data_IF_933309295541
#
_entry.id   IF_933309295541
#
_cell.length_a   1.000
_cell.length_b   1.000
_cell.length_c   1.000
_cell.angle_alpha   90.00
_cell.angle_beta   90.00
_cell.angle_gamma   90.00
#
_symmetry.space_group_name_H-M   'P 1'
#
loop_
_entity.id
_entity.type
_entity.pdbx_description
1 polymer ?
#
# COMPACT_ATOMS: atom_id res chain seq x y z
N UNK A 1 -4.76 18.19 -11.62
CA UNK A 1 -3.58 19.66 -10.87
C UNK A 1 -4.04 21.13 -11.51
N UNK A 2 -4.04 21.96 -10.48
CA UNK A 2 -4.44 23.15 -10.81
C UNK A 2 -2.97 23.74 -11.95
N UNK A 3 -3.28 24.70 -12.66
CA UNK A 3 -2.27 25.24 -13.30
C UNK A 3 -0.84 25.74 -13.17
N UNK A 4 -0.41 25.70 -11.76
CA UNK A 4 1.09 25.98 -11.39
C UNK A 4 1.22 24.82 -10.60
N UNK A 5 0.93 23.55 -10.67
CA UNK A 5 1.62 22.29 -9.98
C UNK A 5 1.22 21.99 -8.37
N UNK A 6 0.48 23.58 -8.27
CA UNK A 6 0.37 23.00 -6.37
C UNK A 6 -0.89 22.18 -6.28
N UNK A 7 -1.13 21.44 -5.17
CA UNK A 7 -2.15 20.59 -4.46
C UNK A 7 -2.94 21.35 -3.98
N UNK A 8 -4.26 21.69 -5.44
CA UNK A 8 -5.41 22.00 -5.52
C UNK A 8 -6.63 20.61 -3.99
N UNK A 9 -6.26 21.20 -2.79
CA UNK A 9 -7.45 20.31 -2.00
C UNK A 9 -9.21 20.11 -2.79
N UNK A 10 -9.34 21.20 -3.72
CA UNK A 10 -11.13 21.13 -4.09
C UNK A 10 -10.50 20.46 -4.81
N UNK A 11 -10.07 20.20 -6.40
CA UNK A 11 -9.48 19.38 -7.10
C UNK A 11 -9.39 18.43 -6.95
N UNK A 12 -8.37 17.76 -5.96
CA UNK A 12 -8.16 16.70 -5.53
C UNK A 12 -9.92 16.00 -4.84
N UNK A 13 -10.50 16.34 -4.08
CA UNK A 13 -12.05 16.38 -3.79
C UNK A 13 -12.85 15.87 -5.17
N UNK A 14 -13.17 16.49 -5.83
CA UNK A 14 -13.89 16.69 -7.22
C UNK A 14 -13.47 15.37 -7.27
N UNK A 15 -12.08 15.33 -7.96
CA UNK A 15 -11.60 13.74 -8.75
C UNK A 15 -11.83 12.73 -8.15
N UNK A 16 -11.73 12.33 -6.49
CA UNK A 16 -11.98 11.58 -5.95
C UNK A 16 -13.94 11.37 -5.66
N UNK A 17 -14.43 12.06 -5.94
CA UNK A 17 -16.03 12.06 -5.84
C UNK A 17 -16.33 11.73 -7.33
N UNK A 18 -16.23 11.88 -8.05
CA UNK A 18 -16.15 11.87 -9.79
C UNK A 18 -16.06 10.54 -9.63
N UNK A 19 -14.83 9.79 -9.08
CA UNK A 19 -14.92 8.42 -9.41
C UNK A 19 -15.63 7.38 -8.25
N UNK A 20 -15.90 8.03 -7.62
CA UNK A 20 -16.47 7.72 -6.17
C UNK A 20 -17.70 7.89 -5.72
N UNK A 21 -19.00 8.29 -6.49
CA UNK A 21 -20.08 8.68 -6.61
C UNK A 21 -21.20 8.25 -5.82
N UNK A 22 -21.23 7.39 -4.81
CA UNK A 22 -21.77 6.59 -3.90
C UNK A 22 -21.33 7.95 -2.68
N UNK A 23 -20.54 7.87 -2.35
CA UNK A 23 -19.58 8.76 -1.52
C UNK A 23 -20.50 9.98 -1.17
N UNK A 24 -21.40 10.68 -2.30
CA UNK A 24 -22.00 11.88 -1.68
C UNK A 24 -23.29 11.58 -1.05
N UNK A 25 -24.06 9.99 -0.73
CA UNK A 25 -24.89 9.78 -0.47
C UNK A 25 -24.96 10.42 1.07
N UNK A 26 -23.38 10.49 1.60
CA UNK A 26 -23.27 10.43 3.13
C UNK A 26 -23.10 12.34 3.23
N UNK A 27 -23.92 12.59 4.18
CA UNK A 27 -24.08 14.21 4.25
C UNK A 27 -22.52 15.03 4.55
N UNK A 28 -21.56 14.15 5.44
CA UNK A 28 -20.52 14.96 5.37
C UNK A 28 -19.77 15.19 4.64
N UNK A 29 -19.87 14.12 3.57
CA UNK A 29 -18.89 14.20 2.61
C UNK A 29 -19.65 15.01 1.62
N UNK A 30 -20.74 15.05 1.28
CA UNK A 30 -21.61 16.48 0.11
C UNK A 30 -21.51 17.54 0.88
N UNK A 31 -21.22 17.84 2.22
CA UNK A 31 -21.33 19.10 2.81
C UNK A 31 -20.10 19.79 2.56
N UNK A 32 -18.94 18.26 2.40
CA UNK A 32 -17.43 18.87 2.23
C UNK A 32 -17.45 19.35 0.78
N UNK A 33 -18.24 18.59 -0.08
CA UNK A 33 -17.96 18.94 -1.61
C UNK A 33 -18.25 20.36 -2.13
N UNK A 34 -19.70 20.77 -1.10
CA UNK A 34 -20.37 22.28 -1.08
C UNK A 34 -19.51 23.20 -0.61
N UNK A 35 -18.48 23.41 0.35
CA UNK A 35 -17.51 24.18 0.64
C UNK A 35 -16.94 25.02 -0.04
N UNK A 36 -16.50 24.16 -1.49
CA UNK A 36 -15.44 25.03 -2.89
C UNK A 36 -14.38 25.25 -2.16
N UNK A 37 -13.61 26.24 -2.14
CA UNK A 37 -12.41 27.45 -2.09
C UNK A 37 -12.32 27.56 -0.32
N UNK A 38 -13.54 27.23 0.06
CA UNK A 38 -13.46 27.57 1.78
C UNK A 38 -12.63 26.10 2.26
N UNK A 39 -12.66 24.93 1.51
CA UNK A 39 -12.62 23.60 2.13
C UNK A 39 -10.77 24.02 2.84
N UNK A 40 -10.69 23.60 4.28
CA UNK A 40 -9.17 23.29 4.85
C UNK A 40 -9.23 21.97 4.74
N UNK A 41 -7.35 21.89 4.40
CA UNK A 41 -6.70 20.44 5.40
C UNK A 41 -6.99 19.54 6.02
N UNK A 42 -7.83 20.23 7.41
CA UNK A 42 -8.06 19.51 8.66
C UNK A 42 -9.48 18.91 8.07
N UNK A 43 -10.37 19.56 7.64
CA UNK A 43 -11.88 19.26 7.45
C UNK A 43 -11.77 18.29 6.36
N UNK A 44 -10.83 17.94 5.13
CA UNK A 44 -10.88 16.48 4.82
C UNK A 44 -10.02 15.57 5.44
N UNK A 45 -9.14 16.10 6.03
CA UNK A 45 -8.10 14.87 6.92
C UNK A 45 -9.44 14.21 7.82
N UNK A 46 -10.11 15.11 8.63
CA UNK A 46 -11.08 14.17 9.56
C UNK A 46 -11.65 13.46 9.14
N UNK A 47 -12.34 13.94 7.29
CA UNK A 47 -13.89 12.93 7.25
C UNK A 47 -13.00 11.79 6.22
N UNK A 48 -11.70 12.11 5.65
CA UNK A 48 -10.89 10.81 5.27
C UNK A 48 -9.90 9.88 5.37
N UNK A 49 -10.17 9.96 6.86
CA UNK A 49 -9.62 8.86 7.94
C UNK A 49 -10.41 8.11 7.89
N UNK A 50 -11.80 8.50 8.05
CA UNK A 50 -12.71 7.15 8.33
C UNK A 50 -12.96 6.39 6.74
N UNK A 51 -13.10 6.84 5.88
CA UNK A 51 -13.37 6.59 4.29
C UNK A 51 -12.39 5.71 3.95
N UNK A 52 -10.80 6.39 4.62
CA UNK A 52 -9.57 5.62 4.07
C UNK A 52 -9.64 3.96 4.76
N UNK A 53 -10.00 3.42 5.64
CA UNK A 53 -10.64 1.93 6.02
C UNK A 53 -11.14 1.47 5.35
N UNK A 54 -11.99 2.22 4.63
CA UNK A 54 -13.27 1.47 3.65
C UNK A 54 -12.81 0.62 1.99
N UNK A 55 -12.72 -0.71 2.46
CA UNK A 55 -12.05 -1.53 1.36
C UNK A 55 -12.45 -0.87 -0.30
N UNK A 56 -13.25 -0.32 -0.28
CA UNK A 56 -13.72 0.24 -2.04
C UNK A 56 -12.91 1.31 -1.99
N UNK A 57 -12.70 2.36 -0.96
CA UNK A 57 -12.24 3.86 -1.16
C UNK A 57 -10.67 4.01 -0.82
N UNK A 58 -10.20 2.77 -0.41
CA UNK A 58 -8.16 3.21 0.27
C UNK A 58 -8.07 3.57 -1.09
N UNK A 59 -8.04 2.60 -2.28
CA UNK A 59 -6.86 3.00 -2.98
C UNK A 59 -7.40 4.68 -3.97
N UNK A 60 -8.54 4.51 -4.83
CA UNK A 60 -9.05 6.05 -5.08
C UNK A 60 -8.40 7.33 -4.27
N UNK A 61 -9.04 7.44 -2.90
CA UNK A 61 -8.55 8.26 -1.99
C UNK A 61 -6.87 8.39 -1.46
N UNK A 62 -6.32 7.44 -1.62
CA UNK A 62 -4.73 7.85 -1.57
C UNK A 62 -4.04 8.38 -2.98
N UNK A 63 -4.52 8.01 -3.72
CA UNK A 63 -4.29 8.07 -5.07
C UNK A 63 -4.49 9.69 -5.34
N UNK A 64 -5.72 10.00 -5.11
CA UNK A 64 -6.17 11.84 -5.33
C UNK A 64 -5.44 12.78 -4.10
N UNK A 65 -5.12 12.33 -3.11
CA UNK A 65 -5.11 12.88 -1.20
C UNK A 65 -3.48 12.67 -0.97
N UNK A 66 -2.75 11.88 -2.11
CA UNK A 66 -1.25 11.53 -1.81
C UNK A 66 -0.62 12.35 -1.22
N UNK A 67 -0.60 13.99 -1.68
CA UNK A 67 0.38 15.12 -0.53
C UNK A 67 -0.16 15.17 0.76
N UNK A 68 -1.24 14.55 0.90
CA UNK A 68 -1.58 14.44 2.46
C UNK A 68 -2.13 13.14 3.13
N UNK A 69 -1.79 12.05 2.22
CA UNK A 69 -1.77 11.20 2.93
C UNK A 69 -1.60 10.54 4.12
N UNK A 70 -0.12 11.21 4.43
CA UNK A 70 0.26 10.63 5.41
C UNK A 70 -0.50 11.50 6.88
N UNK A 71 -0.86 12.87 6.39
CA UNK A 71 -1.78 13.50 7.65
C UNK A 71 -3.40 12.42 8.18
N UNK A 72 -3.67 11.55 6.92
CA UNK A 72 -4.94 11.31 7.25
C UNK A 72 -4.59 9.48 7.44
N UNK A 73 -3.56 9.02 7.03
CA UNK A 73 -3.52 7.45 8.08
C UNK A 73 -3.27 8.50 9.60
N UNK A 74 -2.08 8.85 9.56
CA UNK A 74 -1.74 9.69 10.72
C UNK A 74 -3.18 9.69 11.45
N UNK A 75 -4.44 10.59 10.89
CA UNK A 75 -5.63 10.59 11.93
C UNK A 75 -6.67 9.39 11.87
N UNK A 76 -6.17 8.37 11.16
CA UNK A 76 -6.92 7.03 11.51
C UNK A 76 -6.34 5.98 11.99
N UNK A 77 -5.16 5.86 12.02
CA UNK A 77 -4.26 5.61 13.50
C UNK A 77 -4.64 6.04 14.70
N UNK A 78 -4.82 7.48 14.73
CA UNK A 78 -5.34 8.14 15.66
C UNK A 78 -6.56 7.78 16.74
N UNK A 79 -7.22 7.30 15.62
CA UNK A 79 -9.08 7.22 16.03
C UNK A 79 -8.92 5.45 15.90
N UNK A 80 -8.09 5.13 14.95
CA UNK A 80 -8.29 3.86 15.94
C UNK A 80 -7.75 3.08 17.58
N UNK A 81 -6.80 3.84 18.15
CA UNK A 81 -5.88 3.80 18.81
C UNK A 81 -7.14 3.79 20.18
N UNK A 82 -8.26 4.61 19.38
CA UNK A 82 -9.30 4.64 20.70
C UNK A 82 -10.22 3.79 20.55
N UNK A 83 -9.57 2.50 20.01
CA UNK A 83 -11.00 1.02 19.85
C UNK A 83 -10.21 0.44 20.91
N UNK A 84 -11.22 -0.10 22.13
CA UNK A 84 -11.32 -1.03 23.21
C UNK A 84 -10.91 -1.85 23.11
N UNK A 85 -10.62 -2.75 21.41
CA UNK A 85 -10.79 -4.46 21.47
C UNK A 85 -10.43 -4.54 19.83
N UNK A 86 -9.34 -5.14 19.06
CA UNK A 86 -9.20 -5.07 17.54
C UNK A 86 -8.74 -6.84 17.36
N UNK A 87 -8.96 -7.63 18.68
CA UNK A 87 -8.61 -8.76 18.73
C UNK A 87 -9.55 -9.94 18.46
N UNK A 88 -10.62 -9.45 19.17
CA UNK A 88 -11.44 -10.14 19.13
C UNK A 88 -12.67 -9.76 18.62
N UNK A 89 -13.69 -10.75 17.97
CA UNK A 89 -15.13 -10.51 17.66
C UNK A 89 -16.02 -10.71 18.68
N UNK A 90 -16.71 -10.06 18.77
CA UNK A 90 -17.94 -10.11 20.27
C UNK A 90 -18.88 -11.13 19.38
N UNK A 91 -19.24 -12.63 20.20
CA UNK A 91 -20.51 -13.55 19.75
C UNK A 91 -21.59 -12.69 19.14
N UNK A 92 -22.63 -12.03 18.53
CA UNK A 92 -23.48 -11.99 18.34
C UNK A 92 -24.69 -12.59 16.85
N UNK A 93 -24.71 -13.42 17.57
CA UNK A 93 -26.22 -13.98 17.23
C UNK A 93 -27.28 -13.08 15.90
N UNK A 94 -26.83 -12.06 15.77
CA UNK A 94 -27.78 -11.02 14.67
C UNK A 94 -27.26 -10.94 13.32
N UNK A 95 -27.77 -12.05 12.27
CA UNK A 95 -27.56 -11.68 11.04
C UNK A 95 -26.81 -11.49 10.47
N UNK A 96 -25.77 -12.77 9.96
CA UNK A 96 -24.71 -12.70 8.68
C UNK A 96 -25.40 -11.71 7.67
N UNK A 97 -25.39 -10.39 7.93
CA UNK A 97 -25.60 -9.65 6.89
C UNK A 97 -24.33 -9.06 5.84
N UNK A 98 -24.66 -9.52 4.61
CA UNK A 98 -23.34 -9.63 3.62
C UNK A 98 -22.77 -8.23 3.83
N UNK A 99 -21.16 -8.77 4.19
CA UNK A 99 -20.23 -7.52 4.39
C UNK A 99 -20.26 -6.51 3.47
N UNK A 100 -20.60 -6.58 2.45
CA UNK A 100 -20.95 -5.69 0.99
C UNK A 100 -21.90 -4.97 1.30
N UNK A 101 -23.00 -5.44 1.91
CA UNK A 101 -24.11 -4.44 2.15
C UNK A 101 -24.50 -3.29 3.18
N UNK A 102 -23.67 -4.02 4.17
CA UNK A 102 -23.20 -3.05 5.45
C UNK A 102 -22.50 -1.50 4.98
N UNK A 103 -21.18 -2.23 4.80
CA UNK A 103 -19.82 -1.33 3.44
C UNK A 103 -20.71 -0.13 3.15
N UNK A 104 -21.72 -0.67 2.04
CA UNK A 104 -22.44 0.05 1.26
C UNK A 104 -22.99 1.60 1.71
N UNK A 105 -23.43 1.42 3.10
CA UNK A 105 -23.97 2.48 3.71
C UNK A 105 -23.45 3.61 4.49
N UNK A 106 -22.34 3.45 4.78
CA UNK A 106 -21.70 3.79 5.92
C UNK A 106 -20.17 4.36 5.93
N UNK A 107 -20.35 6.14 6.37
CA UNK A 107 -19.07 6.80 5.99
C UNK A 107 -18.33 6.71 7.60
N UNK A 108 -19.01 6.75 8.85
CA UNK A 108 -17.91 5.75 9.91
C UNK A 108 -18.04 4.47 9.89
N UNK A 109 -16.83 3.88 9.69
CA UNK A 109 -16.27 2.46 9.48
C UNK A 109 -16.06 2.18 11.00
N UNK A 110 -15.51 2.94 11.71
CA UNK A 110 -14.66 2.17 12.94
C UNK A 110 -16.05 2.80 13.86
N UNK A 111 -17.03 3.94 13.75
CA UNK A 111 -17.71 3.48 15.27
C UNK A 111 -18.78 2.33 14.53
N UNK A 112 -19.43 2.28 13.24
CA UNK A 112 -20.06 0.76 12.99
C UNK A 112 -19.41 -0.79 13.50
N UNK A 113 -17.77 -0.72 13.32
CA UNK A 113 -17.43 -1.66 13.92
C UNK A 113 -17.14 -2.06 15.10
N UNK A 114 -16.87 -0.97 15.84
CA UNK A 114 -16.75 -0.49 17.03
C UNK A 114 -18.24 -1.03 18.07
N UNK A 115 -19.13 -0.48 17.89
CA UNK A 115 -20.70 -0.73 18.03
C UNK A 115 -20.78 -2.53 17.40
N UNK A 116 -20.89 -2.59 16.55
CA UNK A 116 -20.75 -3.95 16.10
C UNK A 116 -20.07 -5.33 17.16
N UNK A 117 -18.99 -4.72 18.01
CA UNK A 117 -18.15 -5.36 18.70
C UNK A 117 -17.07 -6.66 17.94
N UNK A 118 -16.90 -5.92 16.33
CA UNK A 118 -16.39 -6.65 15.26
C UNK A 118 -15.06 -6.19 15.01
N UNK A 119 -14.35 -5.82 15.77
CA UNK A 119 -13.19 -5.10 16.51
C UNK A 119 -11.97 -6.28 15.22
N UNK A 120 -11.63 -6.93 15.05
CA UNK A 120 -11.42 -8.27 13.91
C UNK A 120 -11.57 -7.50 13.18
N UNK A 121 -12.30 -7.82 12.34
CA UNK A 121 -12.98 -7.81 11.18
C UNK A 121 -12.23 -6.23 10.85
N UNK A 122 -12.54 -5.10 11.77
CA UNK A 122 -12.11 -3.77 11.26
C UNK A 122 -10.77 -3.80 11.16
N UNK A 123 -9.26 -4.58 12.42
CA UNK A 123 -8.08 -4.74 12.15
C UNK A 123 -7.81 -5.24 10.71
N UNK A 124 -8.59 -6.63 10.34
CA UNK A 124 -8.73 -6.84 9.08
C UNK A 124 -8.34 -5.62 7.66
N UNK A 125 -9.56 -5.40 7.90
CA UNK A 125 -9.87 -4.10 6.83
C UNK A 125 -8.84 -2.70 7.33
N UNK A 126 -8.23 -2.21 8.07
CA UNK A 126 -7.18 -1.70 8.58
C UNK A 126 -6.04 -2.04 7.89
N UNK A 127 -5.06 -3.42 8.06
CA UNK A 127 -4.24 -4.18 7.54
C UNK A 127 -4.52 -4.46 6.26
N UNK A 128 -5.68 -4.36 5.39
CA UNK A 128 -5.82 -4.54 3.52
C UNK A 128 -5.63 -2.82 2.83
N UNK A 129 -5.91 -2.12 4.41
CA UNK A 129 -5.80 -0.73 3.65
C UNK A 129 -4.51 -0.14 3.74
N UNK A 130 -3.69 -0.46 4.75
CA UNK A 130 -2.40 -0.24 5.04
C UNK A 130 -1.66 -0.99 4.04
N UNK A 131 -1.88 -2.10 3.49
CA UNK A 131 -0.82 -2.98 2.60
C UNK A 131 -1.10 -1.76 1.49
N UNK A 132 -2.62 -1.98 0.63
CA UNK A 132 -2.28 -0.77 -0.69
C UNK A 132 -2.37 0.15 -0.42
N UNK A 133 -2.04 1.26 0.49
CA UNK A 133 -1.74 2.21 0.96
C UNK A 133 0.00 2.27 0.82
N UNK A 134 0.39 1.43 1.64
CA UNK A 134 1.97 1.49 1.01
C UNK A 134 2.46 1.03 -0.18
N UNK A 135 1.67 0.39 -1.14
CA UNK A 135 2.28 -0.03 -2.65
C UNK A 135 2.18 1.03 -3.26
N UNK A 136 1.42 2.12 -2.65
CA UNK A 136 1.49 3.13 -3.47
C UNK A 136 2.18 4.40 -3.03
N UNK A 137 2.29 4.66 -1.68
CA UNK A 137 3.05 5.88 -0.93
C UNK A 137 4.02 4.77 -0.26
N UNK A 138 5.39 4.47 -0.35
CA UNK A 138 6.14 3.56 0.95
C UNK A 138 6.57 4.73 1.75
N UNK A 139 6.45 6.03 1.67
CA UNK A 139 6.62 7.22 3.26
C UNK A 139 5.79 6.82 3.97
N UNK A 140 4.70 5.92 4.00
CA UNK A 140 3.59 5.82 4.70
C UNK A 140 3.68 4.90 6.04
N UNK A 141 5.04 4.19 5.38
CA UNK A 141 5.51 3.31 6.46
C UNK A 141 5.76 3.13 7.55
N UNK A 142 6.09 4.67 8.13
CA UNK A 142 6.06 5.09 9.60
C UNK A 142 4.64 4.90 10.22
N UNK A 143 3.63 5.73 10.13
CA UNK A 143 2.60 5.70 10.69
C UNK A 143 1.83 4.33 10.44
N UNK A 144 1.93 3.39 9.26
CA UNK A 144 1.59 2.24 9.33
C UNK A 144 2.13 1.16 10.76
N UNK A 145 3.70 1.12 10.75
CA UNK A 145 4.53 1.28 12.23
C UNK A 145 3.92 1.34 13.25
N UNK A 146 3.66 2.84 13.58
CA UNK A 146 2.73 3.44 14.75
C UNK A 146 1.20 2.64 15.22
N UNK A 147 1.21 1.96 13.95
CA UNK A 147 -0.57 1.73 14.33
C UNK A 147 -0.44 -0.38 14.95
N UNK A 148 0.24 -0.93 14.48
CA UNK A 148 0.97 -2.09 14.75
C UNK A 148 2.00 -2.06 15.85
N UNK A 149 2.39 -0.89 16.46
CA UNK A 149 2.87 -0.62 18.08
C UNK A 149 1.74 -1.24 19.05
N UNK A 150 0.65 -1.30 18.96
CA UNK A 150 -0.80 -1.89 19.56
C UNK A 150 -1.61 -2.45 19.31
N UNK A 151 -2.08 -2.44 17.71
CA UNK A 151 -2.62 -3.49 16.79
C UNK A 151 -1.80 -5.22 16.92
N UNK A 152 -2.70 -6.05 16.83
CA UNK A 152 -2.09 -7.40 16.53
C UNK A 152 -1.91 -7.74 15.13
N UNK A 153 -1.19 -8.82 14.71
CA UNK A 153 -0.29 -9.08 13.54
C UNK A 153 -1.79 -9.33 12.88
N UNK A 154 -1.62 -8.88 11.60
CA UNK A 154 -2.48 -8.92 10.40
C UNK A 154 -3.40 -10.49 10.32
N UNK A 155 -2.51 -11.84 10.63
CA UNK A 155 -3.35 -12.61 10.64
C UNK A 155 -3.42 -13.52 12.41
N UNK A 156 -3.92 -12.57 13.18
CA UNK A 156 -4.77 -12.60 14.49
C UNK A 156 -5.71 -13.63 14.15
N UNK A 157 -6.88 -13.85 12.97
CA UNK A 157 -7.57 -14.85 12.97
C UNK A 157 -7.22 -16.19 12.80
N UNK A 158 -6.25 -16.52 12.41
CA UNK A 158 -4.97 -17.27 12.31
C UNK A 158 -5.02 -17.99 13.61
N UNK A 159 -4.66 -17.14 14.27
CA UNK A 159 -3.64 -17.15 15.44
C UNK A 159 -5.33 -17.59 16.34
N UNK A 160 -6.24 -17.26 16.45
CA UNK A 160 -7.21 -17.74 16.82
C UNK A 160 -7.81 -19.23 16.96
N UNK A 161 -7.92 -19.23 15.13
CA UNK A 161 -9.80 -20.62 14.82
C UNK A 161 -8.87 -21.51 13.80
N UNK A 162 -7.90 -22.03 14.08
CA UNK A 162 -7.46 -23.39 13.16
C UNK A 162 -7.87 -24.48 13.84
N UNK A 163 -8.85 -24.58 13.61
CA UNK A 163 -9.43 -26.45 13.65
C UNK A 163 -9.83 -26.34 11.91
N UNK A 164 -9.15 -27.49 11.66
CA UNK A 164 -9.45 -27.98 9.74
C UNK A 164 -11.11 -27.86 9.53
N UNK A 165 -12.37 -28.27 10.62
CA UNK A 165 -13.22 -28.25 9.76
C UNK A 165 -14.18 -26.94 9.69
N UNK A 166 -13.22 -26.00 10.38
CA UNK A 166 -13.65 -24.17 10.11
C UNK A 166 -13.31 -23.47 8.32
N UNK A 167 -12.86 -24.10 8.05
CA UNK A 167 -12.35 -23.22 6.95
C UNK A 167 -12.86 -23.42 5.78
N UNK A 168 -14.69 -23.68 5.97
CA UNK A 168 -15.42 -24.08 4.52
C UNK A 168 -16.36 -22.47 4.79
N UNK A 169 -16.69 -22.40 3.64
CA UNK A 169 -17.16 -21.03 3.52
C UNK A 169 -16.55 -19.36 3.78
N UNK A 170 -17.45 -18.64 4.65
CA UNK A 170 -17.38 -17.35 4.92
C UNK A 170 -16.13 -17.58 6.17
N UNK A 171 -15.31 -18.03 6.84
CA UNK A 171 -14.62 -17.99 7.73
C UNK A 171 -13.41 -18.16 6.66
N UNK A 172 -13.00 -19.60 5.56
CA UNK A 172 -12.11 -19.45 4.64
C UNK A 172 -11.89 -18.50 3.64
N UNK A 173 -12.38 -17.48 3.18
CA UNK A 173 -12.56 -16.30 2.75
C UNK A 173 -12.07 -15.25 3.63
N UNK A 174 -12.41 -15.09 5.12
CA UNK A 174 -11.59 -14.53 6.01
C UNK A 174 -10.24 -15.00 6.20
N UNK A 175 -9.88 -15.73 6.30
CA UNK A 175 -8.51 -16.47 6.62
C UNK A 175 -7.77 -16.33 5.37
N UNK A 176 -8.21 -16.35 3.98
CA UNK A 176 -7.77 -16.19 2.89
C UNK A 176 -7.23 -14.73 2.67
N UNK A 177 -8.23 -13.78 3.16
CA UNK A 177 -8.23 -12.41 3.23
C UNK A 177 -6.86 -11.93 4.00
N UNK A 178 -6.90 -12.78 4.82
CA UNK A 178 -5.51 -12.43 6.14
C UNK A 178 -4.30 -12.93 5.65
N UNK A 179 -4.09 -14.22 5.29
CA UNK A 179 -3.14 -14.48 4.63
C UNK A 179 -2.58 -13.41 3.02
N UNK A 180 -3.52 -13.43 2.50
CA UNK A 180 -3.31 -12.53 1.32
C UNK A 180 -2.49 -11.41 1.65
N UNK A 181 -3.17 -10.75 2.45
CA UNK A 181 -3.17 -8.90 3.19
C UNK A 181 -1.16 -9.25 3.65
N UNK A 182 -1.27 -10.09 4.82
CA UNK A 182 0.02 -10.50 5.86
C UNK A 182 1.06 -11.10 4.83
N UNK A 183 0.81 -11.75 3.42
CA UNK A 183 1.64 -11.78 2.34
C UNK A 183 2.23 -10.57 1.70
N UNK A 184 1.17 -9.93 1.49
CA UNK A 184 1.17 -8.34 0.32
C UNK A 184 2.43 -7.87 1.60
N UNK A 185 2.02 -7.11 3.04
CA UNK A 185 2.91 -6.51 3.79
C UNK A 185 3.93 -6.83 3.61
N UNK A 186 4.40 -8.53 4.10
CA UNK A 186 6.06 -9.21 3.99
C UNK A 186 6.29 -8.60 2.71
N UNK A 187 5.89 -8.73 1.28
CA UNK A 187 6.43 -8.31 0.20
C UNK A 187 6.96 -7.06 0.11
N UNK A 188 6.28 -5.96 0.52
CA UNK A 188 6.77 -4.95 0.33
C UNK A 188 7.37 -4.46 1.47
N UNK A 189 7.93 -5.06 1.99
CA UNK A 189 9.02 -4.36 3.15
C UNK A 189 9.48 -6.01 4.09
N UNK A 190 10.21 -6.97 3.63
CA UNK A 190 10.63 -8.39 4.22
C UNK A 190 11.64 -8.20 5.30
N UNK A 191 12.13 -7.12 5.50
CA UNK A 191 13.35 -6.88 6.35
C UNK A 191 12.99 -6.41 7.55
N UNK A 192 11.63 -5.71 8.11
CA UNK A 192 10.71 -5.16 9.08
C UNK A 192 10.05 -5.82 9.19
N UNK A 193 9.21 -6.73 8.16
CA UNK A 193 7.67 -7.29 8.44
C UNK A 193 7.91 -8.71 9.24
N UNK A 194 9.37 -9.27 8.23
CA UNK A 194 9.60 -10.59 8.99
C UNK A 194 9.55 -10.81 10.42
N UNK A 195 10.30 -9.93 11.23
CA UNK A 195 11.17 -9.19 12.22
C UNK A 195 9.97 -9.05 13.26
N UNK A 196 8.68 -8.32 12.64
CA UNK A 196 7.45 -7.86 13.47
C UNK A 196 6.98 -8.61 14.51
N UNK A 197 6.55 -10.10 13.68
CA UNK A 197 5.60 -10.74 14.07
C UNK A 197 6.02 -12.36 13.98
N UNK A 198 5.68 -12.99 14.97
CA UNK A 198 6.25 -14.65 14.75
C UNK A 198 5.08 -15.43 14.05
N UNK A 199 5.27 -16.02 13.16
CA UNK A 199 5.05 -16.05 11.79
C UNK A 199 4.74 -17.92 11.64
N UNK A 200 5.14 -18.63 13.04
CA UNK A 200 5.17 -19.45 13.32
C UNK A 200 3.76 -20.68 12.78
N UNK A 201 2.81 -19.91 13.33
CA UNK A 201 1.19 -20.49 13.00
C UNK A 201 1.09 -20.58 11.09
N UNK A 202 1.53 -20.12 10.49
CA UNK A 202 1.66 -20.66 9.05
C UNK A 202 2.43 -22.08 8.78
N UNK A 203 3.03 -22.18 9.70
CA UNK A 203 3.74 -24.15 10.06
C UNK A 203 2.59 -25.20 9.63
N UNK A 204 1.60 -24.66 10.70
CA UNK A 204 0.96 -25.18 11.28
C UNK A 204 -0.26 -25.08 10.42
N UNK A 205 -0.81 -24.11 9.97
CA UNK A 205 -1.75 -23.59 8.95
C UNK A 205 -1.50 -24.51 7.89
N UNK A 206 -0.59 -25.00 6.79
CA UNK A 206 -0.19 -25.34 5.80
C UNK A 206 -0.14 -26.81 5.93
N UNK A 207 0.50 -27.54 7.32
CA UNK A 207 0.00 -28.81 7.91
C UNK A 207 -1.48 -29.32 7.78
N UNK A 208 -2.10 -28.35 8.51
CA UNK A 208 -3.59 -28.95 8.24
C UNK A 208 -4.03 -28.97 7.54
N UNK A 209 -3.89 -27.55 6.00
CA UNK A 209 -4.60 -27.50 4.98
C UNK A 209 -3.90 -28.77 3.83
N UNK A 210 -2.99 -29.77 4.16
CA UNK A 210 -2.35 -30.44 3.59
C UNK A 210 -3.20 -32.21 4.02
N UNK A 211 -4.20 -32.13 5.46
CA UNK A 211 -4.55 -33.31 5.40
C UNK A 211 -5.93 -33.21 5.13
N UNK A 212 -6.51 -31.85 4.58
CA UNK A 212 -7.94 -31.75 3.86
C UNK A 212 -7.53 -32.86 2.69
N UNK A 213 -8.72 -33.72 2.37
CA UNK A 213 -8.38 -34.51 1.37
C UNK A 213 -9.64 -33.65 0.83
N UNK A 214 -8.88 -33.53 -1.02
CA UNK A 214 -9.90 -32.77 -1.58
C UNK A 214 -11.12 -34.05 -2.82
N UNK A 215 -11.51 -35.22 -1.98
CA UNK A 215 -12.68 -35.63 -1.81
C UNK A 215 -13.68 -35.45 -1.67
N UNK A 216 -13.83 -34.46 -0.66
CA UNK A 216 -15.23 -33.56 -0.32
C UNK A 216 -15.79 -32.49 -1.11
N UNK A 217 -15.75 -32.57 -2.96
CA UNK A 217 -16.85 -31.97 -3.61
C UNK A 217 -16.16 -30.60 -4.23
N UNK A 218 -16.20 -30.91 -5.89
CA UNK A 218 -16.08 -30.15 -6.92
C UNK A 218 -16.67 -28.74 -6.58
N UNK A 219 -16.07 -27.63 -6.28
CA UNK A 219 -16.39 -26.45 -5.45
C UNK A 219 -15.34 -25.05 -5.40
N UNK A 220 -15.94 -24.23 -5.11
CA UNK A 220 -15.17 -22.76 -5.37
C UNK A 220 -14.53 -22.96 -3.36
N UNK A 221 -14.87 -23.91 -2.72
CA UNK A 221 -14.00 -24.45 -1.55
C UNK A 221 -12.86 -24.17 -1.46
N UNK A 222 -12.32 -25.71 -2.54
CA UNK A 222 -11.44 -26.24 -2.46
C UNK A 222 -10.14 -25.16 -2.97
N UNK A 223 -10.76 -24.25 -3.98
CA UNK A 223 -9.91 -23.22 -4.26
C UNK A 223 -9.30 -22.41 -3.75
N UNK A 224 -10.11 -22.26 -2.74
CA UNK A 224 -9.69 -21.20 -1.27
C UNK A 224 -9.24 -21.74 -0.17
N UNK A 225 -9.03 -23.40 0.19
CA UNK A 225 -7.82 -23.97 1.15
C UNK A 225 -6.61 -24.26 0.04
N UNK A 226 -6.64 -24.42 -1.05
CA UNK A 226 -5.47 -24.15 -2.24
C UNK A 226 -4.70 -22.97 -1.98
N UNK A 227 -5.65 -21.79 -2.07
CA UNK A 227 -5.13 -20.46 -2.05
C UNK A 227 -3.95 -20.17 -0.48
N UNK A 228 -5.13 -20.69 0.30
CA UNK A 228 -4.80 -20.78 1.99
C UNK A 228 -3.69 -21.51 2.01
N UNK A 229 -3.23 -21.91 1.80
CA UNK A 229 -2.25 -23.15 1.78
C UNK A 229 -0.71 -22.34 0.64
N UNK A 230 -1.09 -22.25 -0.69
CA UNK A 230 0.04 -21.63 -1.22
C UNK A 230 0.50 -20.10 -0.55
N UNK A 231 -0.32 -19.44 0.28
CA UNK A 231 0.06 -18.04 0.79
C UNK A 231 1.31 -18.56 2.24
N UNK A 232 0.79 -19.35 2.57
CA UNK A 232 1.52 -20.02 3.52
C UNK A 232 2.59 -20.66 3.11
N UNK A 233 2.85 -21.21 2.51
CA UNK A 233 3.81 -21.89 1.83
C UNK A 233 5.12 -20.70 1.18
N UNK A 234 4.14 -19.25 0.60
CA UNK A 234 5.01 -18.48 -0.28
C UNK A 234 5.70 -17.67 1.38
N UNK A 235 4.47 -17.41 2.18
CA UNK A 235 4.96 -16.75 3.46
C UNK A 235 6.69 -17.47 4.35
N UNK A 236 6.05 -18.40 4.50
CA UNK A 236 7.03 -19.76 4.89
C UNK A 236 8.85 -19.46 4.41
N UNK A 237 8.61 -19.61 2.52
CA UNK A 237 9.68 -19.44 1.85
C UNK A 237 10.56 -17.89 1.84
N UNK A 238 9.74 -16.76 2.01
CA UNK A 238 10.67 -15.23 2.47
C UNK A 238 11.01 -15.13 3.83
N UNK A 239 10.02 -15.28 4.65
CA UNK A 239 10.23 -15.40 5.69
C UNK A 239 11.97 -16.48 6.65
N UNK A 240 11.65 -17.78 6.09
CA UNK A 240 12.61 -18.48 6.15
C UNK A 240 14.24 -18.69 5.52
N UNK A 241 13.86 -17.54 4.44
CA UNK A 241 15.01 -17.21 3.23
C UNK A 241 15.49 -19.10 2.49
N UNK A 242 14.06 -19.83 2.73
CA UNK A 242 14.33 -20.72 1.71
C UNK A 242 14.31 -21.05 0.64
N UNK A 243 15.58 -21.22 -0.55
CA UNK A 243 15.58 -21.37 -2.06
C UNK A 243 14.63 -22.54 -2.65
N UNK A 244 13.45 -22.56 -2.87
CA UNK A 244 12.63 -22.88 -4.13
C UNK A 244 12.71 -24.96 -4.14
N UNK A 245 13.28 -25.37 -2.60
CA UNK A 245 12.75 -26.65 -2.58
C UNK A 245 12.23 -27.03 -1.73
N UNK A 246 10.64 -27.25 -1.43
CA UNK A 246 10.25 -27.69 -0.35
C UNK A 246 10.36 -28.92 0.02
N UNK A 247 10.05 -29.66 0.96
CA UNK A 247 10.13 -31.17 1.28
C UNK A 247 8.42 -31.61 1.41
N UNK A 248 8.46 -32.79 0.94
CA UNK A 248 7.43 -33.32 0.37
C UNK A 248 6.20 -33.09 1.26
N UNK A 249 6.05 -32.66 2.44
CA UNK A 249 5.28 -31.84 3.17
C UNK A 249 5.00 -30.57 2.67
N UNK A 250 5.62 -29.97 2.31
CA UNK A 250 5.34 -28.50 1.75
C UNK A 250 5.19 -28.27 -0.21
N UNK A 251 5.27 -29.38 -0.48
CA UNK A 251 5.10 -29.51 -1.81
C UNK A 251 3.50 -29.47 -2.62
N UNK A 252 3.37 -28.81 -3.25
CA UNK A 252 2.34 -28.64 -4.00
C UNK A 252 2.28 -28.98 -5.29
N UNK A 253 1.21 -29.45 -6.06
CA UNK A 253 1.63 -29.67 -7.54
C UNK A 253 1.46 -28.19 -8.38
N UNK A 254 2.14 -28.85 -9.43
CA UNK A 254 2.89 -27.26 -10.20
C UNK A 254 1.94 -26.69 -10.67
N UNK A 255 1.11 -27.39 -11.29
CA UNK A 255 -0.39 -26.40 -12.13
C UNK A 255 -0.93 -26.24 -11.28
N UNK A 256 -1.37 -26.61 -9.92
CA UNK A 256 -2.17 -25.57 -8.88
C UNK A 256 -2.00 -25.11 -8.52
N UNK A 257 -0.55 -24.56 -7.71
CA UNK A 257 0.32 -23.94 -7.61
C UNK A 257 0.86 -22.48 -8.81
N UNK A 258 0.31 -23.12 -9.97
CA UNK A 258 0.17 -21.85 -10.90
C UNK A 258 -0.99 -20.86 -10.69
N UNK A 259 -2.05 -22.04 -10.50
CA UNK A 259 -3.00 -21.27 -10.63
C UNK A 259 -3.42 -20.61 -9.03
N UNK A 260 -3.14 -20.85 -8.46
CA UNK A 260 -2.62 -19.84 -6.90
C UNK A 260 -2.45 -18.83 -7.37
N UNK A 261 -0.93 -18.62 -7.90
CA UNK A 261 -0.37 -17.58 -8.37
C UNK A 261 -1.12 -16.59 -9.48
N UNK A 262 -1.61 -17.30 -10.26
CA UNK A 262 -2.41 -16.05 -11.11
C UNK A 262 -3.89 -15.64 -10.46
N UNK A 263 -4.50 -15.81 -9.34
CA UNK A 263 -5.35 -15.63 -8.03
C UNK A 263 -4.48 -14.57 -7.58
N UNK A 264 -3.43 -14.89 -6.98
CA UNK A 264 -2.63 -14.13 -6.33
C UNK A 264 -2.20 -12.62 -7.35
N UNK A 265 -1.70 -12.88 -8.44
CA UNK A 265 -1.75 -11.53 -9.32
C UNK A 265 -2.70 -11.23 -9.65
N UNK A 266 -3.86 -11.41 -9.73
CA UNK A 266 -5.02 -11.18 -9.83
C UNK A 266 -5.42 -9.79 -8.45
N UNK A 267 -5.31 -10.57 -7.16
CA UNK A 267 -5.61 -9.92 -5.57
C UNK A 267 -4.66 -8.55 -5.75
N UNK A 268 -3.80 -8.47 -6.08
CA UNK A 268 -2.54 -7.62 -6.15
C UNK A 268 -2.49 -6.49 -7.46
N UNK A 269 -3.25 -6.68 -8.49
CA UNK A 269 -3.52 -6.32 -9.73
C UNK A 269 -4.33 -4.62 -9.48
N UNK A 270 -5.26 -5.29 -7.91
CA UNK A 270 -6.04 -4.20 -7.41
C UNK A 270 -5.67 -2.48 -7.22
N UNK A 271 -4.39 -2.20 -7.13
CA UNK A 271 -3.62 -1.35 -7.07
C UNK A 271 -2.76 -0.77 -8.48
N UNK A 272 -2.78 -1.27 -9.82
CA UNK A 272 -2.27 -1.42 -11.27
C UNK A 272 -2.50 0.04 -11.45
N UNK A 273 -4.01 -0.02 -11.86
CA UNK A 273 -4.75 0.96 -12.97
C UNK A 273 -4.77 2.46 -11.96
N UNK A 274 -4.49 2.36 -10.79
CA UNK A 274 -4.57 3.99 -9.97
C UNK A 274 -2.71 3.86 -10.38
N UNK A 275 -1.95 3.23 -9.97
CA UNK A 275 -0.08 3.53 -10.35
C UNK A 275 -0.20 4.00 -11.71
N UNK A 276 -1.01 3.54 -12.73
CA UNK A 276 -0.69 3.90 -14.14
C UNK A 276 -1.45 5.13 -14.55
N UNK A 277 -2.64 5.49 -13.91
CA UNK A 277 -3.43 6.40 -13.81
C UNK A 277 -2.64 8.24 -13.58
N UNK A 278 -1.29 7.82 -12.32
CA UNK A 278 -0.74 8.93 -12.46
C UNK A 278 0.10 9.11 -13.24
N UNK A 279 0.57 8.92 -14.03
CA UNK A 279 1.41 8.86 -15.30
C UNK A 279 0.90 9.09 -16.74
N UNK A 280 -0.50 8.81 -16.98
CA UNK A 280 -1.69 9.01 -17.76
C UNK A 280 -1.83 10.49 -17.53
N UNK A 281 -1.02 11.44 -18.04
CA UNK A 281 -1.56 12.89 -18.10
C UNK A 281 -3.27 12.88 -18.93
N UNK A 282 -4.16 13.81 -18.04
CA UNK A 282 -5.65 13.87 -18.81
C UNK A 282 -5.21 15.00 -19.69
N UNK A 283 -5.92 14.63 -21.04
CA UNK A 283 -5.40 15.36 -22.34
C UNK A 283 -6.11 16.69 -22.04
N UNK A 284 -7.16 17.55 -21.10
CA UNK A 284 -7.91 18.07 -20.69
C UNK A 284 -7.12 19.37 -19.88
N UNK A 285 -5.82 19.20 -19.52
CA UNK A 285 -5.20 19.74 -18.56
C UNK A 285 -4.42 20.62 -19.97
N UNK A 286 -4.30 20.03 -21.10
CA UNK A 286 -3.51 20.71 -22.27
C UNK A 286 -4.29 21.81 -23.13
N UNK A 287 -5.36 22.02 -22.52
CA UNK A 287 -6.24 22.71 -23.20
C UNK A 287 -6.36 24.51 -22.74
N UNK A 288 -5.96 24.29 -21.62
CA UNK A 288 -6.15 25.99 -20.70
C UNK A 288 -5.06 26.31 -20.85
N UNK A 289 -3.44 26.12 -21.38
CA UNK A 289 -2.22 26.51 -20.65
C UNK A 289 -2.38 27.76 -21.51
N UNK A 290 -1.91 28.94 -21.00
CA UNK A 290 -1.63 29.99 -22.04
C UNK A 290 -0.17 30.15 -21.99
N UNK A 291 0.64 30.41 -23.12
CA UNK A 291 2.20 30.32 -23.21
C UNK A 291 2.89 30.93 -22.24
N UNK A 292 2.78 31.86 -21.07
CA UNK A 292 3.40 32.44 -20.97
C UNK A 292 3.39 33.05 -18.88
N UNK A 293 4.03 31.74 -18.51
CA UNK A 293 3.98 32.15 -17.05
C UNK A 293 5.34 30.74 -16.89
N UNK A 294 6.32 31.42 -16.50
CA UNK A 294 7.53 30.69 -15.81
C UNK A 294 7.14 29.75 -14.15
N UNK A 295 6.68 28.59 -14.72
CA UNK A 295 6.44 27.96 -13.63
C UNK A 295 7.70 27.50 -12.77
N UNK A 296 7.77 28.20 -11.73
CA UNK A 296 8.81 27.46 -10.78
C UNK A 296 8.54 26.24 -10.13
N UNK A 297 9.30 24.86 -10.36
CA UNK A 297 8.40 23.79 -9.79
C UNK A 297 9.35 23.30 -8.64
N UNK A 298 8.60 23.28 -7.94
CA UNK A 298 9.56 22.71 -6.20
C UNK A 298 9.60 21.02 -6.28
N UNK A 299 11.04 20.75 -7.07
CA UNK A 299 11.24 19.37 -6.95
C UNK A 299 11.13 18.63 -6.21
N UNK A 300 10.99 19.23 -4.86
CA UNK A 300 11.42 18.26 -3.15
C UNK A 300 9.39 17.23 -3.92
N UNK A 301 8.62 17.98 -4.12
CA UNK A 301 7.00 17.19 -4.07
C UNK A 301 6.96 15.66 -5.58
N UNK A 302 7.97 15.81 -6.32
CA UNK A 302 8.17 14.79 -6.80
C UNK A 302 8.92 13.73 -6.23
N UNK A 303 10.02 13.42 -5.71
CA UNK A 303 11.06 12.86 -4.87
C UNK A 303 10.02 12.42 -4.01
N UNK A 304 9.66 13.29 -2.80
CA UNK A 304 8.54 12.71 -1.78
C UNK A 304 7.47 11.93 -2.10
N UNK A 305 6.97 12.27 -3.45
CA UNK A 305 5.75 11.19 -3.61
C UNK A 305 6.49 9.50 -4.24
N UNK A 306 7.32 9.98 -4.86
CA UNK A 306 8.00 8.36 -5.56
C UNK A 306 8.53 7.85 -4.77
N UNK A 307 8.85 8.06 -3.81
CA UNK A 307 9.28 7.31 -2.31
C UNK A 307 11.18 6.96 -2.37
N UNK A 308 11.59 7.96 -3.05
CA UNK A 308 12.83 8.23 -3.39
C UNK A 308 13.95 8.58 -2.41
N UNK A 309 13.52 9.28 -1.54
CA UNK A 309 13.82 9.96 -0.28
C UNK A 309 14.25 9.16 0.38
N UNK A 310 15.72 8.45 0.15
CA UNK A 310 16.28 8.46 1.67
C UNK A 310 16.80 9.96 1.99
N UNK A 311 16.71 10.19 3.68
CA UNK A 311 17.24 11.04 4.11
C UNK A 311 16.85 12.77 4.00
N UNK A 312 15.59 12.75 4.89
CA UNK A 312 15.71 14.12 6.09
C UNK A 312 14.51 13.39 7.22
N UNK A 313 15.70 12.37 8.44
CA UNK A 313 14.98 12.49 9.58
C UNK A 313 15.61 13.26 10.20
N UNK A 314 15.14 14.44 10.67
CA UNK A 314 15.11 15.49 11.58
C UNK A 314 14.74 15.51 13.15
N UNK A 315 16.05 14.72 13.78
CA UNK A 315 16.17 14.81 15.60
C UNK A 315 14.43 14.96 16.37
N UNK A 316 14.20 14.13 16.69
CA UNK A 316 14.50 14.39 18.07
C UNK A 316 14.32 12.77 18.84
N UNK A 317 15.23 12.36 19.50
CA UNK A 317 15.29 11.58 20.48
C UNK A 317 15.05 10.05 20.32
N UNK A 318 15.97 9.51 19.55
CA UNK A 318 16.22 8.25 18.74
C UNK A 318 17.43 7.21 19.38
N UNK A 319 18.16 6.41 19.97
CA UNK A 319 18.76 6.05 20.53
C UNK A 319 19.05 4.62 19.21
N UNK A 320 20.60 4.90 18.69
CA UNK A 320 21.09 4.18 17.62
C UNK A 320 20.11 2.38 18.06
N UNK A 321 19.82 2.52 16.96
CA UNK A 321 20.22 0.80 15.84
C UNK A 321 20.64 1.01 15.02
N UNK A 322 22.22 0.36 14.61
CA UNK A 322 22.42 -0.05 13.00
C UNK A 322 22.09 -0.27 12.41
N UNK A 323 21.79 0.45 11.06
CA UNK A 323 21.71 -0.36 10.22
C UNK A 323 22.77 -0.76 9.51
N UNK A 324 23.02 -1.90 9.07
CA UNK A 324 24.04 -2.78 8.65
C UNK A 324 24.52 -2.28 7.53
N UNK A 325 25.53 -1.29 7.22
CA UNK A 325 26.02 -0.91 5.78
C UNK A 325 27.36 -2.29 5.48
N UNK A 326 26.20 -2.51 4.03
CA UNK A 326 27.38 -3.16 3.17
C UNK A 326 27.45 -2.46 2.28
N UNK A 327 28.56 -1.29 2.19
CA UNK A 327 30.30 -2.23 1.77
C UNK A 327 31.02 -1.25 2.14
N UNK A 328 31.41 -0.97 3.16
CA UNK A 328 32.68 -0.14 3.19
C UNK A 328 33.52 -0.65 2.53
N UNK A 329 34.96 -0.24 1.13
CA UNK A 329 35.63 0.30 0.98
C UNK A 329 36.25 1.58 1.04
N UNK A 330 37.05 1.99 2.27
CA UNK A 330 37.90 3.02 2.12
C UNK A 330 38.60 4.03 0.79
N UNK A 331 38.29 5.03 0.90
CA UNK A 331 38.47 6.25 0.08
C UNK A 331 38.35 7.15 0.44
N UNK A 332 38.46 8.17 1.86
CA UNK A 332 38.66 9.60 2.28
C UNK A 332 38.31 10.67 0.94
N UNK A 333 37.59 11.15 0.45
CA UNK A 333 37.36 12.54 0.29
C UNK A 333 36.26 13.65 0.46
N UNK A 334 36.15 14.02 1.52
CA UNK A 334 34.96 15.45 1.33
C UNK A 334 35.59 16.72 1.18
N UNK A 335 35.32 17.92 1.05
CA UNK A 335 33.71 18.06 0.25
C UNK A 335 34.03 19.01 -0.99
N UNK A 336 33.78 18.72 -1.97
CA UNK A 336 33.70 20.12 -3.31
C UNK A 336 32.01 19.95 -4.17
N UNK A 337 31.72 21.22 -3.52
CA UNK A 337 30.23 21.36 -4.42
C UNK A 337 30.71 22.00 -5.90
N UNK A 338 30.50 21.04 -6.97
CA UNK A 338 30.16 21.88 -7.68
C UNK A 338 29.11 21.22 -8.78
N UNK A 339 28.15 21.66 -8.09
CA UNK A 339 26.75 21.61 -8.70
C UNK A 339 26.62 21.21 -10.23
N UNK A 340 26.20 20.10 -10.47
CA UNK A 340 25.88 19.81 -11.88
C UNK A 340 24.56 20.49 -12.06
N UNK A 341 23.93 21.84 -12.51
CA UNK A 341 23.02 22.40 -12.67
C UNK A 341 22.46 21.54 -14.31
N UNK A 342 21.67 20.64 -14.12
CA UNK A 342 20.81 19.67 -14.65
C UNK A 342 19.70 20.92 -14.75
N UNK A 343 19.70 21.49 -16.30
CA UNK A 343 18.09 22.46 -16.04
C UNK A 343 17.01 21.45 -16.56
N UNK A 344 16.37 21.32 -16.30
CA UNK A 344 15.24 20.23 -16.23
C UNK A 344 14.20 21.23 -17.42
N UNK A 345 14.56 20.63 -18.79
CA UNK A 345 13.85 21.45 -20.31
C UNK A 345 12.26 20.50 -20.08
N UNK A 346 11.50 21.12 -20.69
CA UNK A 346 10.22 20.55 -20.64
C UNK A 346 10.28 18.67 -21.10
N UNK A 347 10.97 19.22 -22.12
CA UNK A 347 11.07 17.47 -22.85
C UNK A 347 11.76 16.33 -21.53
N UNK A 348 12.59 17.10 -20.66
CA UNK A 348 13.72 16.32 -20.60
C UNK A 348 12.92 15.65 -18.95
N UNK A 349 12.07 16.33 -18.47
CA UNK A 349 11.49 16.60 -17.52
C UNK A 349 10.74 15.25 -17.38
N UNK A 350 9.55 15.30 -18.54
CA UNK A 350 8.92 14.14 -18.81
C UNK A 350 9.89 12.33 -18.84
N UNK A 351 10.47 12.81 -19.64
CA UNK A 351 11.51 11.30 -19.43
C UNK A 351 12.18 11.08 -18.23
N UNK A 352 12.44 12.40 -17.28
CA UNK A 352 12.77 12.00 -16.33
C UNK A 352 11.78 11.45 -15.10
N UNK A 353 9.94 11.34 -15.54
CA UNK A 353 9.24 11.21 -14.67
C UNK A 353 9.24 9.85 -15.10
N UNK A 354 9.30 9.06 -16.49
CA UNK A 354 9.12 8.26 -16.49
C UNK A 354 10.26 7.52 -16.44
N UNK A 355 10.92 7.63 -16.14
CA UNK A 355 12.19 6.87 -16.00
C UNK A 355 12.04 6.58 -14.18
N UNK A 356 11.77 7.43 -13.29
CA UNK A 356 11.36 7.73 -11.97
C UNK A 356 10.19 6.52 -11.70
N UNK A 357 8.83 6.99 -12.69
CA UNK A 357 8.33 5.61 -12.23
C UNK A 357 8.71 3.66 -13.13
N UNK A 358 9.35 3.94 -13.99
CA UNK A 358 9.62 2.52 -14.12
C UNK A 358 11.05 1.93 -13.00
N UNK A 359 11.75 3.16 -12.51
CA UNK A 359 12.43 2.28 -11.50
C UNK A 359 11.41 2.16 -10.21
N UNK A 360 10.41 3.00 -9.88
CA UNK A 360 9.84 3.01 -8.81
C UNK A 360 9.04 1.61 -8.60
N UNK A 361 8.71 1.00 -9.79
CA UNK A 361 8.01 -0.25 -9.76
C UNK A 361 9.20 -1.37 -9.99
N UNK A 362 10.43 -1.00 -9.65
CA UNK A 362 11.09 -2.03 -10.19
C UNK A 362 11.11 -2.83 -11.43
N UNK A 363 11.02 -1.71 -12.39
CA UNK A 363 10.89 -2.58 -13.95
C UNK A 363 12.13 -1.70 -14.50
N UNK A 364 13.06 -3.20 -15.42
CA UNK A 364 14.00 -2.45 -15.88
C UNK A 364 13.88 -1.04 -17.06
N UNK A 365 14.29 -0.09 -17.44
CA UNK A 365 14.52 0.86 -18.21
C UNK A 365 15.68 0.80 -19.23
N UNK A 366 14.91 1.01 -20.27
CA UNK A 366 16.15 0.99 -21.65
C UNK A 366 16.24 3.07 -21.78
N UNK A 367 17.27 3.44 -21.71
CA UNK A 367 16.92 4.47 -22.41
C UNK A 367 18.61 5.03 -23.11
N UNK A 368 17.39 5.28 -24.83
CA UNK A 368 18.47 5.24 -25.68
C UNK A 368 18.27 6.50 -26.19
N UNK A 369 18.61 6.68 -27.08
CA UNK A 369 18.81 8.40 -27.90
C UNK A 369 20.37 8.63 -28.28
N UNK A 370 20.15 9.70 -29.21
CA UNK A 370 21.60 10.25 -29.68
C UNK A 370 22.49 10.14 -28.73
N UNK A 371 24.06 10.50 -29.40
CA UNK A 371 25.38 10.84 -28.72
C UNK A 371 24.84 11.84 -28.24
N UNK A 372 25.00 12.44 -27.00
CA UNK A 372 25.06 13.66 -26.02
C UNK A 372 23.82 14.14 -25.85
N UNK A 373 22.70 13.31 -26.02
CA UNK A 373 21.46 13.51 -25.68
C UNK A 373 21.08 13.77 -23.87
N UNK A 374 22.03 13.66 -23.48
CA UNK A 374 22.04 14.02 -21.46
C UNK A 374 21.31 12.34 -21.08
N UNK A 375 21.43 11.63 -21.42
CA UNK A 375 21.16 10.07 -21.02
C UNK A 375 22.11 10.01 -19.67
N UNK A 376 23.12 10.22 -19.60
CA UNK A 376 24.17 10.22 -18.15
C UNK A 376 24.09 11.33 -17.30
N UNK A 377 23.38 12.41 -17.81
CA UNK A 377 22.77 13.40 -16.66
C UNK A 377 22.23 13.22 -15.80
N UNK A 378 20.78 12.91 -16.95
CA UNK A 378 19.20 12.00 -16.17
C UNK A 378 19.93 10.88 -15.09
N UNK A 379 20.33 10.03 -15.36
CA UNK A 379 20.93 9.11 -14.41
C UNK A 379 21.86 9.25 -13.50
N UNK A 380 22.30 10.04 -13.67
CA UNK A 380 23.27 11.35 -12.48
C UNK A 380 22.39 12.10 -11.36
N UNK A 381 21.36 12.25 -12.03
CA UNK A 381 20.58 13.40 -11.44
C UNK A 381 19.58 12.39 -10.76
N UNK A 382 18.87 11.53 -11.25
CA UNK A 382 18.28 10.07 -10.83
C UNK A 382 18.97 9.51 -9.30
N UNK A 383 20.49 9.83 -9.49
CA UNK A 383 21.13 9.06 -8.39
C UNK A 383 21.46 9.77 -7.32
N UNK A 384 21.80 11.24 -7.82
CA UNK A 384 21.70 12.23 -6.35
C UNK A 384 20.41 12.37 -5.56
N UNK A 385 19.49 12.28 -6.36
CA UNK A 385 18.10 12.59 -6.00
C UNK A 385 17.66 11.20 -5.15
N UNK A 386 18.05 10.25 -5.23
CA UNK A 386 18.17 8.47 -4.57
C UNK A 386 18.62 8.24 -3.28
N UNK A 387 20.09 8.55 -3.57
CA UNK A 387 20.77 8.66 -2.69
C UNK A 387 21.50 7.12 -3.00
N UNK A 388 22.00 7.15 -4.29
CA UNK A 388 21.69 5.51 -4.74
C UNK A 388 23.33 6.14 -5.59
N UNK A 389 24.24 4.73 -5.38
CA UNK A 389 25.50 4.69 -6.41
C UNK A 389 25.34 4.53 -7.30
N UNK A 390 26.00 4.99 -8.77
CA UNK A 390 26.14 4.00 -9.75
C UNK A 390 27.31 3.72 -10.61
N UNK A 391 27.37 2.32 -10.23
CA UNK A 391 28.14 1.29 -10.66
C UNK A 391 28.20 1.44 -12.34
N UNK A 392 29.76 1.84 -12.99
CA UNK A 392 29.98 2.44 -13.98
C UNK A 392 31.01 1.50 -14.53
#
# INVERSE_FOLDING_TARGET
MTMDGSFGLQSALERFLGRCPKLLSFPQIDSLAKKGHVLTEEEVVNVMAEVFLHPNYTIPLIGCFRPIARKIVDKAVALLRMVPNLRSKENDTLAEVEEDEVLNEVASVIELYNRAGRGLDLHEFVCLAACRALDFAPFLLGPILDYFKFAPPPFERILMEVKSFELCGKVGTCVLRAARTSYRLLLLNSEIFSKLWDWSCFLDLVKQSSTCDPSRGFGNEDSVIADIRWCGIQILSVVLKMSCRPTVDFSMEAEAAFTCLLRWEEFCLDTSLEKAGWYIQSPEQNRLSSPSSSIDFTQENCLQSSGLCSSAISSSGFHEIELPTQSKRLTRWGPKSVGNLFVPTSAVKKSFEMVVLAVSQKWPVLLYGPAGAGKSALINKLTLDSGNEVVS
#
